data_IF_854727437114
#
_entry.id   IF_854727437114
#
_cell.length_a   1.000
_cell.length_b   1.000
_cell.length_c   1.000
_cell.angle_alpha   90.00
_cell.angle_beta   90.00
_cell.angle_gamma   90.00
#
_symmetry.space_group_name_H-M   'P 1'
#
loop_
_entity.id
_entity.type
_entity.pdbx_description
1 polymer ?
#
# COMPACT_ATOMS: atom_id res chain seq x y z
N UNK A 1 77.30 30.85 -13.46
CA UNK A 1 78.30 31.45 -12.70
C UNK A 1 78.31 30.53 -11.41
N UNK A 2 79.58 29.97 -11.68
CA UNK A 2 79.78 29.77 -10.06
C UNK A 2 80.76 30.87 -9.50
N UNK A 3 81.35 31.28 -8.52
CA UNK A 3 81.46 30.49 -7.23
C UNK A 3 81.40 31.18 -5.66
N UNK A 4 81.36 31.06 -4.43
CA UNK A 4 82.43 30.18 -4.04
C UNK A 4 82.31 30.04 -2.50
N UNK A 5 82.28 28.58 -2.23
CA UNK A 5 83.43 28.47 -1.61
C UNK A 5 83.95 29.05 -0.12
N UNK A 6 84.36 27.95 0.89
CA UNK A 6 85.31 27.68 1.27
C UNK A 6 85.34 26.65 2.92
N UNK A 7 85.81 25.22 2.17
CA UNK A 7 87.05 25.21 2.93
C UNK A 7 87.66 25.23 4.23
N UNK A 8 88.11 24.66 5.22
CA UNK A 8 89.01 23.35 4.82
C UNK A 8 89.26 22.79 6.37
N UNK A 9 89.74 21.41 6.59
CA UNK A 9 90.29 20.79 7.22
C UNK A 9 90.87 21.46 8.84
N UNK A 10 90.79 20.68 10.09
CA UNK A 10 91.80 19.63 10.31
C UNK A 10 91.50 18.85 11.36
N UNK A 11 91.87 18.19 11.71
CA UNK A 11 92.34 16.91 12.75
C UNK A 11 93.31 17.10 13.71
N UNK A 12 93.49 17.13 15.28
CA UNK A 12 92.90 15.43 15.60
C UNK A 12 93.02 15.18 17.59
N UNK A 13 93.06 14.06 17.80
CA UNK A 13 93.27 13.36 18.92
C UNK A 13 93.64 14.35 20.60
N UNK A 14 92.46 14.08 21.06
CA UNK A 14 93.28 12.63 22.57
C UNK A 14 92.56 12.41 23.46
N UNK A 15 92.60 11.63 24.07
CA UNK A 15 92.38 10.82 25.30
C UNK A 15 91.80 11.67 26.55
N UNK A 16 90.66 11.47 27.16
CA UNK A 16 91.22 10.65 28.95
C UNK A 16 89.31 10.62 29.52
N UNK A 17 89.28 9.12 29.79
CA UNK A 17 88.19 8.80 31.05
C UNK A 17 89.20 8.97 32.21
N UNK A 18 88.64 8.97 33.51
CA UNK A 18 86.94 8.66 33.91
C UNK A 18 86.26 9.78 34.85
N UNK A 19 85.13 9.02 35.27
CA UNK A 19 84.29 9.16 36.85
C UNK A 19 83.24 9.24 37.02
N UNK A 20 82.43 9.31 36.91
CA UNK A 20 81.28 9.13 38.29
C UNK A 20 80.52 10.06 37.98
N UNK A 21 78.84 9.26 38.26
CA UNK A 21 77.62 9.90 38.79
C UNK A 21 76.57 10.39 37.52
N UNK A 22 75.65 9.38 37.59
CA UNK A 22 74.23 9.57 36.65
C UNK A 22 73.37 10.12 37.90
N UNK A 23 71.93 10.65 37.58
CA UNK A 23 71.46 10.90 36.31
C UNK A 23 70.17 11.80 36.00
N UNK A 24 70.40 12.52 35.28
CA UNK A 24 68.90 13.18 35.01
C UNK A 24 68.87 13.61 33.32
N UNK A 25 67.46 13.57 33.29
CA UNK A 25 66.99 14.23 32.38
C UNK A 25 65.79 13.34 31.23
N UNK A 26 65.10 12.48 31.37
CA UNK A 26 64.08 11.56 30.29
C UNK A 26 63.57 13.22 29.58
N UNK A 27 63.59 13.06 28.01
CA UNK A 27 62.78 13.34 27.36
C UNK A 27 61.43 12.76 27.05
N UNK A 28 60.71 13.09 26.72
CA UNK A 28 59.69 12.49 26.42
C UNK A 28 59.85 12.25 24.78
N UNK A 29 59.46 10.80 24.81
CA UNK A 29 59.71 9.91 23.52
C UNK A 29 58.25 10.58 22.72
N UNK A 30 58.29 10.66 21.87
CA UNK A 30 57.76 10.55 20.71
C UNK A 30 56.94 9.78 20.00
N UNK A 31 56.34 9.05 20.28
CA UNK A 31 55.28 8.19 19.85
C UNK A 31 54.70 8.61 18.82
N UNK A 32 54.94 7.93 17.67
CA UNK A 32 53.91 8.41 16.35
C UNK A 32 52.78 7.55 16.80
N UNK A 33 51.87 8.26 17.22
CA UNK A 33 50.47 7.58 17.51
C UNK A 33 49.64 7.85 15.94
N UNK A 34 50.22 6.70 15.60
CA UNK A 34 49.15 5.66 14.40
C UNK A 34 47.82 6.22 14.88
N UNK A 35 47.03 6.33 13.31
CA UNK A 35 45.49 7.13 13.27
C UNK A 35 44.87 7.25 14.52
N UNK A 36 44.02 8.18 14.68
CA UNK A 36 43.26 8.40 16.04
C UNK A 36 41.99 7.58 16.34
N UNK A 37 41.23 6.80 15.20
CA UNK A 37 40.56 5.79 15.31
C UNK A 37 40.95 4.33 15.65
N UNK A 38 42.04 4.04 15.81
CA UNK A 38 42.48 2.94 15.58
C UNK A 38 42.45 2.37 17.58
N UNK A 39 41.51 1.12 17.80
CA UNK A 39 41.25 0.75 18.89
C UNK A 39 42.10 0.16 19.78
N UNK A 40 43.35 0.91 20.39
CA UNK A 40 44.08 -0.21 21.18
C UNK A 40 43.97 0.34 22.43
N UNK A 41 44.39 -0.86 23.21
CA UNK A 41 44.47 -0.61 24.92
C UNK A 41 44.91 0.95 25.12
N UNK A 42 45.91 1.04 24.39
CA UNK A 42 46.61 2.74 24.75
C UNK A 42 45.79 3.64 24.58
N UNK A 43 44.93 3.70 23.69
CA UNK A 43 44.04 4.44 23.04
C UNK A 43 42.99 4.92 24.09
N UNK A 44 42.53 3.66 24.40
CA UNK A 44 41.26 3.92 25.83
C UNK A 44 41.76 4.29 27.17
N UNK A 45 43.19 3.89 27.67
CA UNK A 45 43.57 4.68 28.83
C UNK A 45 43.84 6.44 28.47
N UNK A 46 43.72 6.57 27.24
CA UNK A 46 44.47 8.07 26.77
C UNK A 46 43.41 8.69 26.65
N UNK A 47 42.27 8.05 26.14
CA UNK A 47 41.03 8.81 26.46
C UNK A 47 40.21 9.17 27.95
N UNK A 48 40.54 7.85 29.00
CA UNK A 48 40.42 8.03 30.54
C UNK A 48 41.12 8.63 30.92
N UNK A 49 42.59 9.50 30.55
CA UNK A 49 43.32 10.58 31.27
C UNK A 49 43.17 11.36 30.55
N UNK A 50 41.85 11.86 29.96
CA UNK A 50 41.85 13.12 29.14
C UNK A 50 42.21 13.78 28.14
N UNK A 51 43.29 13.17 27.36
CA UNK A 51 44.92 13.61 26.30
C UNK A 51 43.26 13.61 24.88
N UNK A 52 42.56 12.91 25.02
CA UNK A 52 41.91 12.44 23.99
C UNK A 52 40.78 12.28 23.96
N UNK A 53 39.71 13.14 22.84
CA UNK A 53 38.25 13.24 23.06
C UNK A 53 37.53 11.93 23.69
N UNK A 54 36.65 11.83 24.37
CA UNK A 54 35.78 10.83 24.01
C UNK A 54 34.75 10.61 23.10
N UNK A 55 35.17 8.98 22.63
CA UNK A 55 34.10 8.69 20.90
C UNK A 55 32.67 8.83 21.29
N UNK A 56 31.91 9.80 20.45
CA UNK A 56 30.54 9.61 20.27
C UNK A 56 29.64 8.31 20.69
N UNK A 57 28.78 8.24 21.70
CA UNK A 57 28.02 6.87 21.66
C UNK A 57 27.54 6.05 20.56
N UNK A 58 27.89 5.10 20.19
CA UNK A 58 27.63 4.17 19.19
C UNK A 58 26.07 4.32 18.54
N UNK A 59 25.62 4.51 17.82
CA UNK A 59 24.35 4.70 17.37
C UNK A 59 23.31 3.56 17.30
N UNK A 60 24.38 2.07 17.77
CA UNK A 60 23.50 1.02 17.75
C UNK A 60 22.32 0.38 18.47
N UNK A 61 22.17 0.85 19.64
CA UNK A 61 20.89 1.08 20.35
C UNK A 61 19.51 1.24 19.83
N UNK A 62 19.87 2.67 19.34
CA UNK A 62 18.33 3.02 18.44
C UNK A 62 18.20 2.51 17.14
N UNK A 63 19.36 1.91 16.41
CA UNK A 63 18.97 1.28 15.24
C UNK A 63 18.59 -0.51 15.88
N UNK A 64 19.21 -1.05 16.63
CA UNK A 64 18.13 -2.26 17.06
C UNK A 64 17.08 -1.70 17.71
N UNK A 65 16.70 -0.72 18.48
CA UNK A 65 15.21 -0.55 18.73
C UNK A 65 14.33 -0.30 17.26
N UNK A 66 15.50 0.73 16.41
CA UNK A 66 14.09 0.73 15.04
C UNK A 66 14.27 -0.05 14.98
N UNK A 67 14.78 -1.36 14.14
CA UNK A 67 15.15 -2.81 13.41
C UNK A 67 14.07 -3.57 14.63
N UNK A 68 13.83 -3.97 15.46
CA UNK A 68 12.55 -4.45 15.89
C UNK A 68 11.13 -3.91 15.79
N UNK A 69 11.24 -2.53 16.21
CA UNK A 69 9.89 -1.80 15.80
C UNK A 69 9.27 -2.10 14.36
N UNK A 70 10.57 -1.96 13.21
CA UNK A 70 10.22 -2.32 11.84
C UNK A 70 9.46 -3.67 11.72
N UNK A 71 10.34 -4.75 12.39
CA UNK A 71 10.08 -6.00 12.57
C UNK A 71 8.26 -6.29 12.72
N UNK A 72 7.71 -5.26 14.06
CA UNK A 72 6.74 -5.69 14.56
C UNK A 72 5.56 -4.97 13.65
N UNK A 73 5.99 -3.40 12.94
CA UNK A 73 5.34 -3.03 12.39
C UNK A 73 4.63 -3.64 10.80
N UNK A 74 6.08 -4.81 10.25
CA UNK A 74 6.03 -5.34 9.35
C UNK A 74 5.05 -6.59 9.34
N UNK A 75 5.41 -7.42 10.83
CA UNK A 75 4.51 -8.46 11.11
C UNK A 75 2.99 -7.99 10.97
N UNK A 76 2.70 -6.53 11.97
CA UNK A 76 1.27 -5.89 11.82
C UNK A 76 0.80 -5.76 10.38
N UNK A 77 1.39 -4.88 9.31
CA UNK A 77 0.90 -5.16 8.30
C UNK A 77 1.02 -5.77 7.32
N UNK A 78 1.59 -7.29 7.58
CA UNK A 78 1.91 -8.73 6.84
C UNK A 78 0.23 -9.26 7.61
N UNK A 79 -0.97 -9.12 8.47
CA UNK A 79 -2.21 -9.03 8.99
C UNK A 79 -3.32 -8.19 8.53
N UNK A 80 -2.51 -7.02 8.10
CA UNK A 80 -3.30 -5.82 7.41
C UNK A 80 -4.47 -6.15 6.49
N UNK A 81 -3.61 -6.80 5.45
CA UNK A 81 -3.74 -7.43 4.41
C UNK A 81 -5.03 -8.54 4.25
N UNK A 82 -4.81 -9.22 5.53
CA UNK A 82 -6.01 -10.26 5.56
C UNK A 82 -7.21 -10.29 6.07
N UNK A 83 -8.04 -11.49 5.61
CA UNK A 83 -9.28 -11.50 5.78
C UNK A 83 -9.54 -12.28 6.94
N UNK A 84 -11.08 -12.56 7.42
CA UNK A 84 -10.86 -13.67 8.53
C UNK A 84 -10.42 -15.15 8.30
N UNK A 85 -10.65 -15.84 7.23
CA UNK A 85 -10.27 -16.99 6.68
C UNK A 85 -9.03 -17.44 6.22
N UNK A 86 -7.92 -16.34 5.91
CA UNK A 86 -7.02 -16.03 5.81
C UNK A 86 -5.64 -16.00 7.52
N UNK A 87 -7.05 -15.51 8.27
CA UNK A 87 -6.58 -15.55 9.88
C UNK A 87 -6.34 -16.96 10.19
N UNK A 88 -7.42 -17.47 9.82
CA UNK A 88 -7.61 -18.77 10.37
C UNK A 88 -6.33 -20.10 10.05
N UNK A 89 -6.27 -19.87 8.61
CA UNK A 89 -4.73 -20.82 8.30
C UNK A 89 -3.16 -20.44 9.08
N UNK A 90 -3.75 -19.16 9.58
CA UNK A 90 -2.82 -18.87 10.51
C UNK A 90 -2.32 -19.33 12.03
N UNK A 91 -3.49 -19.89 12.41
CA UNK A 91 -3.83 -20.36 14.21
C UNK A 91 -2.72 -21.57 14.53
N UNK A 92 -1.88 -22.33 13.15
CA UNK A 92 -0.93 -23.02 13.17
C UNK A 92 0.23 -22.15 14.28
N UNK A 93 0.61 -21.12 13.31
CA UNK A 93 1.81 -19.96 13.21
C UNK A 93 1.74 -18.96 14.47
N UNK A 94 0.94 -18.75 15.05
CA UNK A 94 0.57 -17.38 15.30
C UNK A 94 -0.01 -17.78 17.16
N UNK A 95 0.30 -17.18 18.02
CA UNK A 95 -0.12 -16.87 19.64
C UNK A 95 -1.33 -16.70 19.56
N UNK A 96 -2.81 -17.49 19.94
CA UNK A 96 -3.76 -17.88 20.24
C UNK A 96 -4.67 -16.37 20.75
N UNK A 97 -4.51 -15.69 21.72
CA UNK A 97 -4.20 -14.57 22.22
C UNK A 97 -4.21 -13.41 21.30
N UNK A 98 -2.80 -13.53 20.41
CA UNK A 98 -2.91 -12.52 19.39
C UNK A 98 -3.82 -12.31 18.11
N UNK A 99 -4.09 -13.78 17.65
CA UNK A 99 -5.36 -14.12 16.62
C UNK A 99 -6.81 -13.34 16.91
N UNK A 100 -6.92 -13.43 17.96
CA UNK A 100 -8.60 -13.19 18.76
C UNK A 100 -8.17 -11.70 19.17
N UNK A 101 -7.46 -11.02 19.51
CA UNK A 101 -7.02 -9.29 19.41
C UNK A 101 -7.77 -9.20 18.11
N UNK A 102 -6.70 -9.97 17.15
CA UNK A 102 -7.25 -8.89 15.60
C UNK A 102 -8.30 -9.31 14.98
N UNK A 103 -8.92 -11.18 15.19
CA UNK A 103 -10.06 -11.15 14.71
C UNK A 103 -11.14 -9.72 15.33
N UNK A 104 -10.89 -9.82 16.52
CA UNK A 104 -11.87 -9.21 16.81
C UNK A 104 -11.97 -7.27 16.58
N UNK A 105 -10.98 -7.25 16.06
CA UNK A 105 -10.49 -5.66 15.77
C UNK A 105 -11.04 -5.73 14.44
N UNK A 106 -10.61 -6.66 13.22
CA UNK A 106 -11.18 -6.85 12.12
C UNK A 106 -12.87 -7.02 12.48
N UNK A 107 -13.56 -7.68 13.09
CA UNK A 107 -14.93 -7.64 13.61
C UNK A 107 -15.89 -6.47 13.41
N UNK A 108 -15.15 -5.73 14.23
CA UNK A 108 -15.30 -4.35 14.63
C UNK A 108 -15.59 -3.44 13.50
N UNK A 109 -14.32 -3.61 12.94
CA UNK A 109 -14.14 -2.70 11.53
C UNK A 109 -15.16 -3.29 10.39
N UNK A 110 -15.43 -4.13 10.68
CA UNK A 110 -17.15 -4.29 9.48
C UNK A 110 -17.92 -4.38 9.72
N UNK A 111 -18.50 -4.61 11.30
CA UNK A 111 -19.62 -3.80 11.88
C UNK A 111 -19.68 -2.44 11.95
N UNK A 112 -18.91 -1.53 11.81
CA UNK A 112 -18.80 0.02 11.71
C UNK A 112 -18.97 -0.02 10.20
N UNK A 113 -18.63 -0.64 8.99
CA UNK A 113 -18.77 -0.53 8.04
C UNK A 113 -20.51 -0.68 7.56
N UNK A 114 -20.81 -1.99 8.08
CA UNK A 114 -22.36 -2.45 8.23
C UNK A 114 -23.25 -1.03 8.53
N UNK A 115 -22.98 -0.79 9.38
CA UNK A 115 -23.16 0.31 10.31
C UNK A 115 -23.76 1.95 9.43
N UNK A 116 -22.50 2.00 8.92
CA UNK A 116 -22.45 3.26 8.35
C UNK A 116 -22.78 3.01 6.84
N UNK A 117 -23.34 2.10 5.91
CA UNK A 117 -23.87 1.47 5.09
C UNK A 117 -25.36 1.64 5.09
N UNK A 118 -25.82 3.03 5.21
CA UNK A 118 -27.44 3.80 4.87
C UNK A 118 -27.54 3.68 3.83
N UNK A 119 -27.13 3.93 2.26
CA UNK A 119 -27.60 4.33 1.48
C UNK A 119 -28.01 3.17 0.64
N UNK A 120 -26.80 2.55 0.55
CA UNK A 120 -26.99 1.03 -0.48
C UNK A 120 -27.98 0.99 -1.76
N UNK A 121 -28.70 2.06 -2.76
CA UNK A 121 -29.32 2.27 -3.36
C UNK A 121 -28.89 3.33 -4.45
N UNK A 122 -28.97 3.86 -6.13
CA UNK A 122 -29.08 4.78 -6.31
C UNK A 122 -30.46 5.44 -6.10
N UNK A 123 -29.92 6.80 -5.50
CA UNK A 123 -31.45 8.03 -5.64
C UNK A 123 -31.87 8.61 -6.96
N UNK A 124 -32.56 8.57 -7.26
CA UNK A 124 -33.49 9.92 -8.27
C UNK A 124 -33.46 11.32 -7.86
N UNK A 125 -32.77 12.01 -8.31
CA UNK A 125 -32.91 13.26 -7.44
C UNK A 125 -33.18 14.36 -8.31
N UNK A 126 -34.47 15.30 -7.89
CA UNK A 126 -35.06 16.40 -8.57
C UNK A 126 -34.63 17.77 -8.65
N UNK A 127 -35.07 18.74 -9.07
CA UNK A 127 -34.37 20.18 -9.43
C UNK A 127 -34.21 20.63 -7.71
N UNK A 128 -36.09 20.38 -6.87
CA UNK A 128 -36.23 21.54 -5.57
C UNK A 128 -35.38 20.60 -4.76
N UNK A 129 -35.11 19.11 -5.08
CA UNK A 129 -34.60 18.50 -3.77
C UNK A 129 -32.72 19.05 -3.78
N UNK A 130 -32.71 19.04 -4.80
CA UNK A 130 -30.47 19.29 -5.12
C UNK A 130 -30.21 19.71 -4.07
N UNK A 131 -30.47 20.44 -3.33
CA UNK A 131 -29.64 21.29 -2.51
C UNK A 131 -29.77 20.41 -1.04
N UNK A 132 -30.75 19.75 -0.79
CA UNK A 132 -30.79 19.16 0.38
C UNK A 132 -30.36 17.84 -0.01
N UNK A 133 -30.71 16.88 -0.73
CA UNK A 133 -30.09 15.46 -1.27
C UNK A 133 -28.88 15.55 -1.06
N UNK A 134 -28.45 16.76 -2.00
CA UNK A 134 -26.59 16.29 -2.48
C UNK A 134 -26.29 17.45 -1.83
N UNK A 135 -26.40 18.69 -1.59
CA UNK A 135 -25.64 20.04 -0.81
C UNK A 135 -25.17 19.38 0.66
N UNK A 136 -26.67 19.51 1.06
CA UNK A 136 -26.71 19.45 2.77
C UNK A 136 -25.80 18.01 3.35
N UNK A 137 -26.30 17.04 2.51
CA UNK A 137 -26.14 15.57 3.09
C UNK A 137 -25.06 15.40 2.51
N UNK A 138 -24.02 16.14 1.85
CA UNK A 138 -22.37 16.03 1.46
C UNK A 138 -21.95 16.70 2.60
N UNK A 139 -22.62 17.26 3.43
CA UNK A 139 -21.16 17.80 4.58
C UNK A 139 -21.47 16.51 5.72
N UNK A 140 -22.23 15.45 5.71
CA UNK A 140 -22.03 14.57 6.57
C UNK A 140 -21.13 13.18 5.75
N UNK A 141 -21.23 12.54 4.56
CA UNK A 141 -20.76 11.60 3.55
C UNK A 141 -20.79 12.04 2.68
N UNK A 142 -19.76 11.60 1.52
CA UNK A 142 -19.63 12.10 0.06
C UNK A 142 -21.12 11.40 -0.61
N UNK A 143 -21.22 12.38 -1.03
CA UNK A 143 -22.16 12.49 -2.49
C UNK A 143 -22.21 12.36 -3.55
N UNK A 144 -22.23 11.65 -4.29
CA UNK A 144 -21.93 11.47 -6.08
C UNK A 144 -23.14 11.69 -7.15
N UNK A 145 -23.43 12.48 -7.85
CA UNK A 145 -24.32 13.06 -8.56
C UNK A 145 -24.23 12.49 -10.37
N UNK A 146 -24.71 11.69 -11.08
CA UNK A 146 -24.61 10.74 -11.98
C UNK A 146 -25.56 11.63 -12.66
N UNK A 147 -25.26 12.47 -13.83
CA UNK A 147 -26.14 13.50 -14.72
C UNK A 147 -25.95 12.21 -16.23
N UNK A 148 -27.06 12.10 -16.51
CA UNK A 148 -27.32 11.20 -17.67
C UNK A 148 -27.78 12.15 -18.82
N UNK A 149 -27.80 11.48 -19.96
CA UNK A 149 -28.27 12.10 -21.25
C UNK A 149 -29.96 11.85 -21.10
N UNK A 150 -30.47 12.65 -21.12
CA UNK A 150 -32.34 12.43 -21.85
C UNK A 150 -32.65 12.07 -22.66
N UNK A 151 -32.07 11.74 -23.79
CA UNK A 151 -32.41 11.11 -24.92
C UNK A 151 -32.28 9.96 -24.71
N UNK A 152 -32.00 9.46 -24.05
CA UNK A 152 -31.52 7.94 -23.30
C UNK A 152 -30.39 6.93 -24.47
N UNK A 153 -30.01 7.47 -25.64
CA UNK A 153 -29.49 7.10 -26.88
C UNK A 153 -27.88 7.07 -26.99
N UNK A 154 -27.20 8.23 -25.55
CA UNK A 154 -25.78 7.91 -25.19
C UNK A 154 -25.98 6.92 -24.58
N UNK A 155 -24.58 6.19 -25.28
CA UNK A 155 -23.88 4.79 -25.10
C UNK A 155 -23.34 4.86 -23.45
N UNK A 156 -22.38 5.86 -23.62
CA UNK A 156 -21.73 6.16 -22.04
C UNK A 156 -22.85 6.27 -20.76
N UNK A 157 -23.75 6.63 -20.67
CA UNK A 157 -24.49 7.17 -20.12
C UNK A 157 -24.92 5.50 -19.72
N UNK A 158 -25.65 4.85 -20.58
CA UNK A 158 -26.09 3.65 -20.43
C UNK A 158 -24.91 2.80 -19.76
N UNK A 159 -23.82 2.31 -19.77
CA UNK A 159 -22.67 1.84 -19.20
C UNK A 159 -22.51 2.20 -17.75
N UNK A 160 -22.73 3.80 -17.94
CA UNK A 160 -22.05 4.33 -16.21
C UNK A 160 -23.29 4.52 -15.17
N UNK A 161 -24.41 3.96 -15.85
CA UNK A 161 -25.72 3.88 -15.18
C UNK A 161 -25.84 2.34 -14.22
N UNK A 162 -25.27 1.34 -15.28
CA UNK A 162 -25.15 -0.06 -14.57
C UNK A 162 -24.05 -0.16 -13.77
N UNK A 163 -22.95 0.48 -14.01
CA UNK A 163 -21.80 0.74 -13.07
C UNK A 163 -22.05 1.39 -11.76
N UNK A 164 -22.94 1.94 -11.99
CA UNK A 164 -23.76 3.52 -10.40
C UNK A 164 -23.95 2.35 -9.82
N UNK A 165 -25.34 1.81 -10.05
CA UNK A 165 -26.09 0.41 -9.21
C UNK A 165 -25.67 -0.46 -8.63
N UNK A 166 -24.43 -1.61 -9.57
CA UNK A 166 -23.04 -2.31 -8.72
C UNK A 166 -22.87 -1.16 -8.04
N UNK A 167 -22.28 -0.20 -7.67
CA UNK A 167 -21.14 0.35 -7.03
C UNK A 167 -21.70 1.29 -5.43
N UNK A 168 -23.33 1.55 -5.89
CA UNK A 168 -24.57 1.73 -4.67
C UNK A 168 -24.68 0.35 -3.81
N UNK A 169 -24.77 -0.66 -4.26
CA UNK A 169 -25.10 -1.67 -3.71
C UNK A 169 -23.88 -2.14 -3.11
N UNK A 170 -22.51 -2.35 -3.36
CA UNK A 170 -21.22 -2.16 -2.80
C UNK A 170 -20.74 -1.85 -1.72
N UNK A 171 -21.01 0.12 -2.08
CA UNK A 171 -20.51 1.21 -0.98
C UNK A 171 -21.53 2.04 -0.22
N UNK A 172 -22.25 1.63 0.14
CA UNK A 172 -23.55 2.10 0.54
C UNK A 172 -23.63 2.95 1.78
N UNK A 173 -22.50 3.09 2.29
CA UNK A 173 -21.78 4.35 3.04
C UNK A 173 -21.35 5.89 2.25
N UNK A 174 -21.27 5.81 1.00
CA UNK A 174 -21.56 6.69 -0.13
C UNK A 174 -22.92 6.55 -0.33
N UNK A 175 -23.33 7.93 -0.54
CA UNK A 175 -24.99 8.15 -1.30
C UNK A 175 -24.58 8.66 -3.09
N UNK A 176 -24.88 7.18 -3.74
CA UNK A 176 -25.15 7.79 -5.37
C UNK A 176 -26.59 8.15 -5.43
N UNK A 177 -26.12 9.38 -6.26
CA UNK A 177 -27.70 9.87 -7.15
C UNK A 177 -27.81 10.06 -8.32
N UNK A 178 -28.69 10.19 -9.04
CA UNK A 178 -29.10 10.43 -10.40
C UNK A 178 -29.91 11.27 -11.08
N UNK A 179 -29.15 11.45 -11.83
CA UNK A 179 -30.34 13.26 -12.24
C UNK A 179 -30.26 12.93 -13.84
N UNK A 180 -31.39 13.68 -14.62
CA UNK A 180 -31.39 14.03 -16.32
C UNK A 180 -30.76 15.30 -16.45
N UNK A 181 -29.29 15.48 -16.97
CA UNK A 181 -29.06 16.54 -17.58
C UNK A 181 -29.56 17.97 -17.38
N UNK A 182 -30.72 17.62 -18.36
CA UNK A 182 -31.36 18.90 -19.03
C UNK A 182 -32.22 19.56 -17.43
N UNK A 183 -32.88 18.32 -16.28
CA UNK A 183 -33.85 18.67 -15.38
C UNK A 183 -32.59 19.82 -14.05
N UNK A 184 -31.42 19.17 -14.18
CA UNK A 184 -30.24 19.59 -13.43
C UNK A 184 -29.89 21.07 -13.90
N UNK A 185 -29.56 21.20 -15.22
CA UNK A 185 -28.86 22.59 -16.09
C UNK A 185 -29.68 22.64 -17.35
N UNK A 186 -30.57 23.91 -17.34
CA UNK A 186 -30.90 23.79 -18.73
C UNK A 186 -30.59 24.09 -19.77
N UNK A 187 -30.36 23.23 -20.92
CA UNK A 187 -29.66 23.27 -22.05
C UNK A 187 -28.43 22.59 -22.01
N UNK A 188 -28.53 21.38 -21.30
CA UNK A 188 -26.43 21.28 -20.70
C UNK A 188 -26.65 20.01 -22.32
N UNK A 189 -25.32 20.42 -22.63
CA UNK A 189 -24.86 19.55 -23.76
C UNK A 189 -24.94 18.01 -24.04
N UNK A 190 -25.71 17.17 -24.13
CA UNK A 190 -25.75 16.19 -24.57
C UNK A 190 -24.80 15.20 -24.63
N UNK A 191 -23.62 15.94 -25.81
CA UNK A 191 -22.29 15.46 -25.45
C UNK A 191 -21.39 15.26 -24.47
N UNK A 192 -21.68 15.93 -23.95
CA UNK A 192 -21.28 16.11 -22.37
C UNK A 192 -21.89 15.01 -21.03
N UNK A 193 -22.64 14.45 -21.74
CA UNK A 193 -23.10 13.17 -20.66
C UNK A 193 -22.78 11.84 -20.86
N UNK A 194 -22.12 10.96 -20.26
CA UNK A 194 -22.31 11.58 -18.92
C UNK A 194 -21.49 12.35 -18.08
N UNK A 195 -22.39 13.30 -16.97
CA UNK A 195 -21.12 13.98 -16.15
C UNK A 195 -21.44 13.21 -14.75
N UNK A 196 -20.21 12.90 -13.97
CA UNK A 196 -20.38 12.47 -12.43
C UNK A 196 -19.69 13.96 -11.95
N UNK A 197 -20.64 14.83 -11.02
CA UNK A 197 -20.23 15.41 -9.92
C UNK A 197 -19.93 14.41 -8.76
N UNK A 198 -18.97 14.81 -7.51
CA UNK A 198 -18.36 14.50 -6.49
C UNK A 198 -18.73 15.43 -5.91
N UNK A 199 -19.46 15.09 -4.39
CA UNK A 199 -19.23 16.20 -3.39
C UNK A 199 -19.11 15.70 -2.41
N UNK A 200 -18.18 16.85 -1.33
CA UNK A 200 -17.86 16.56 0.17
C UNK A 200 -17.95 17.41 0.97
N UNK A 201 -18.44 18.00 1.90
CA UNK A 201 -18.26 19.48 2.63
C UNK A 201 -18.72 20.27 2.13
N UNK A 202 -20.07 20.25 1.06
CA UNK A 202 -21.30 21.62 0.33
C UNK A 202 -20.15 21.71 -0.59
N UNK A 203 -19.28 20.81 -1.37
CA UNK A 203 -18.08 21.28 -2.45
C UNK A 203 -18.45 20.42 -2.92
N UNK A 204 -17.81 20.46 -4.79
CA UNK A 204 -17.64 19.97 -5.79
C UNK A 204 -15.74 19.38 -5.14
N UNK A 205 -15.59 18.18 -5.32
CA UNK A 205 -14.56 17.67 -4.67
C UNK A 205 -13.80 17.61 -6.66
N UNK A 206 -14.83 17.07 -7.37
CA UNK A 206 -14.14 16.28 -8.57
C UNK A 206 -15.34 16.41 -9.55
N UNK A 207 -14.95 17.24 -10.61
CA UNK A 207 -16.21 16.71 -11.78
C UNK A 207 -15.72 15.85 -13.06
N UNK A 208 -16.28 15.07 -13.50
CA UNK A 208 -15.81 13.82 -14.83
C UNK A 208 -16.84 14.30 -15.66
N UNK A 209 -16.56 14.82 -17.08
CA UNK A 209 -17.40 15.06 -17.99
C UNK A 209 -17.21 14.13 -19.15
N UNK A 210 -18.01 13.10 -19.54
CA UNK A 210 -17.85 12.04 -20.28
C UNK A 210 -17.25 11.00 -19.77
N UNK A 211 -17.03 9.96 -20.39
CA UNK A 211 -15.79 8.44 -20.13
C UNK A 211 -14.73 8.62 -20.54
N UNK A 212 -14.30 9.99 -21.06
CA UNK A 212 -13.51 10.14 -21.69
C UNK A 212 -11.62 10.07 -20.64
N UNK A 213 -11.90 10.74 -19.79
CA UNK A 213 -10.69 10.75 -18.69
C UNK A 213 -10.96 8.94 -17.97
N UNK A 214 -11.69 8.31 -18.39
CA UNK A 214 -11.83 7.04 -18.29
C UNK A 214 -11.65 5.87 -19.06
N UNK A 215 -12.11 5.03 -19.17
CA UNK A 215 -12.29 3.65 -20.16
C UNK A 215 -12.83 4.27 -21.62
N UNK A 216 -13.44 4.99 -21.06
CA UNK A 216 -14.59 5.42 -22.60
C UNK A 216 -16.14 4.48 -22.33
N UNK A 217 -16.55 3.99 -23.04
CA UNK A 217 -17.86 2.89 -22.86
C UNK A 217 -16.78 1.23 -22.55
N UNK A 218 -15.66 1.60 -22.24
CA UNK A 218 -15.26 0.58 -21.34
C UNK A 218 -15.01 0.70 -20.14
N UNK A 219 -15.22 1.73 -19.51
CA UNK A 219 -14.99 2.05 -18.00
C UNK A 219 -16.21 0.64 -17.29
N UNK A 220 -15.65 0.46 -16.46
CA UNK A 220 -16.46 -0.73 -15.23
C UNK A 220 -16.06 0.29 -14.00
N UNK A 221 -16.87 -0.67 -12.96
CA UNK A 221 -16.53 -0.38 -11.61
C UNK A 221 -15.32 -0.03 -10.79
N UNK A 222 -14.65 -1.17 -11.49
CA UNK A 222 -13.02 -0.69 -11.11
C UNK A 222 -12.15 1.00 -11.07
N UNK A 223 -12.55 1.56 -12.78
CA UNK A 223 -12.21 2.76 -13.20
C UNK A 223 -13.08 4.08 -11.96
N UNK A 224 -14.01 3.75 -11.61
CA UNK A 224 -14.66 4.79 -10.58
C UNK A 224 -13.94 4.33 -9.39
N UNK A 225 -14.26 2.92 -8.60
CA UNK A 225 -13.24 3.05 -7.14
C UNK A 225 -12.04 3.57 -7.20
N UNK A 226 -11.06 3.26 -8.57
CA UNK A 226 -9.81 3.93 -8.23
C UNK A 226 -9.79 5.69 -8.11
N UNK A 227 -10.95 5.98 -8.86
CA UNK A 227 -11.14 7.56 -8.61
C UNK A 227 -11.57 8.32 -7.68
N UNK A 228 -12.77 7.34 -6.89
CA UNK A 228 -12.92 7.44 -5.41
C UNK A 228 -11.80 7.29 -4.61
N UNK A 229 -10.85 6.15 -4.54
CA UNK A 229 -9.69 6.12 -3.82
C UNK A 229 -8.56 7.15 -4.07
N UNK A 230 -8.28 7.67 -4.73
CA UNK A 230 -7.84 8.89 -5.24
C UNK A 230 -8.28 10.53 -4.53
N UNK A 231 -9.41 10.19 -4.63
CA UNK A 231 -10.62 11.39 -3.41
C UNK A 231 -10.08 11.54 -1.99
N UNK A 232 -10.17 9.90 -1.63
CA UNK A 232 -10.02 9.58 -0.36
C UNK A 232 -11.42 9.11 0.06
N UNK A 233 -12.12 9.14 -0.67
CA UNK A 233 -13.70 9.11 -0.77
C UNK A 233 -14.02 7.25 -0.42
N UNK A 234 -12.77 6.21 -0.62
CA UNK A 234 -12.72 5.05 -0.17
C UNK A 234 -11.27 4.84 0.32
N UNK A 235 -11.44 3.64 1.88
CA UNK A 235 -9.81 3.47 2.49
C UNK A 235 -9.28 2.41 1.15
N UNK A 236 -8.23 2.63 1.77
CA UNK A 236 -6.47 1.58 0.64
C UNK A 236 -7.06 0.31 1.87
N UNK A 237 -6.99 -0.83 1.38
CA UNK A 237 -7.06 -2.15 1.71
C UNK A 237 -8.64 -2.41 2.17
N UNK A 238 -10.02 -1.81 1.89
CA UNK A 238 -10.78 -2.03 1.92
C UNK A 238 -11.15 -3.43 1.72
N UNK A 239 -11.82 -4.66 2.29
CA UNK A 239 -12.25 -5.87 1.87
C UNK A 239 -12.98 -5.47 1.07
N UNK A 240 -13.82 -4.62 0.63
CA UNK A 240 -14.52 -4.46 -0.36
C UNK A 240 -14.19 -4.13 -2.04
N UNK A 241 -12.49 -3.96 -1.98
CA UNK A 241 -11.80 -4.01 -3.28
C UNK A 241 -11.36 -4.93 -3.88
N UNK A 242 -11.43 -6.08 -2.76
CA UNK A 242 -10.78 -7.57 -3.50
C UNK A 242 -11.96 -8.75 -4.19
N UNK A 243 -10.89 -8.75 -5.06
CA UNK A 243 -11.91 -9.45 -6.57
C UNK A 243 -12.39 -10.62 -5.64
N UNK A 244 -13.49 -10.48 -6.41
CA UNK A 244 -14.65 -11.90 -6.43
C UNK A 244 -14.59 -13.33 -6.87
N UNK A 245 -13.39 -12.79 -7.79
CA UNK A 245 -12.98 -14.46 -8.90
C UNK A 245 -11.96 -15.15 -7.73
N UNK A 246 -11.40 -14.39 -6.26
CA UNK A 246 -10.50 -15.19 -5.42
C UNK A 246 -11.54 -16.49 -4.43
N UNK A 247 -12.71 -15.91 -4.90
CA UNK A 247 -13.68 -16.59 -3.95
C UNK A 247 -14.29 -18.06 -4.49
N UNK A 248 -13.71 -17.74 -6.19
CA UNK A 248 -14.86 -19.13 -6.99
C UNK A 248 -13.94 -19.68 -7.28
N UNK A 249 -12.73 -19.94 -6.92
CA UNK A 249 -11.38 -20.55 -7.18
C UNK A 249 -11.48 -21.81 -5.81
N UNK A 250 -11.95 -21.29 -4.81
CA UNK A 250 -11.82 -21.85 -3.26
C UNK A 250 -13.46 -22.80 -3.30
N UNK A 251 -14.38 -22.74 -4.07
CA UNK A 251 -15.35 -23.44 -3.80
C UNK A 251 -15.12 -25.05 -4.67
N UNK A 252 -14.50 -24.98 -6.17
CA UNK A 252 -14.26 -25.90 -7.06
C UNK A 252 -13.35 -27.01 -6.70
N UNK A 253 -12.25 -26.87 -5.27
CA UNK A 253 -11.62 -27.78 -5.00
C UNK A 253 -12.16 -29.29 -3.80
N UNK A 254 -13.09 -28.56 -3.31
CA UNK A 254 -14.01 -29.13 -2.17
C UNK A 254 -15.03 -30.43 -2.53
N UNK A 255 -15.38 -30.39 -4.13
CA UNK A 255 -16.73 -30.78 -4.48
C UNK A 255 -16.51 -31.36 -5.29
N UNK A 256 -15.17 -32.01 -5.53
CA UNK A 256 -14.95 -33.02 -6.66
C UNK A 256 -15.26 -34.72 -5.98
N UNK A 257 -16.02 -35.30 -6.59
CA UNK A 257 -16.02 -36.79 -6.56
C UNK A 257 -14.82 -37.47 -6.89
N UNK A 258 -14.08 -37.93 -6.22
CA UNK A 258 -13.17 -38.97 -6.82
C UNK A 258 -13.20 -39.49 -7.57
N UNK A 259 -12.86 -39.79 -9.00
CA UNK A 259 -13.22 -40.81 -10.04
C UNK A 259 -12.57 -41.97 -9.56
N UNK A 260 -12.65 -42.67 -9.25
CA UNK A 260 -12.20 -43.95 -9.20
C UNK A 260 -11.03 -44.22 -10.78
N UNK A 261 -10.29 -44.52 -10.56
CA UNK A 261 -9.35 -45.40 -11.90
C UNK A 261 -9.67 -47.13 -11.86
N UNK A 262 -11.20 -46.89 -12.48
CA UNK A 262 -10.88 -48.65 -12.89
C UNK A 262 -12.15 -48.53 -14.16
N UNK A 263 -11.10 -47.88 -15.17
CA UNK A 263 -11.59 -49.26 -16.65
C UNK A 263 -10.69 -48.71 -17.71
N UNK A 264 -9.62 -48.57 -17.91
CA UNK A 264 -9.07 -48.47 -18.93
C UNK A 264 -9.19 -49.60 -19.33
N UNK A 265 -9.90 -49.87 -20.14
CA UNK A 265 -9.93 -51.15 -21.12
C UNK A 265 -11.03 -51.29 -22.44
N UNK A 266 -10.72 -50.55 -23.50
CA UNK A 266 -11.71 -50.86 -24.56
C UNK A 266 -12.65 -50.05 -25.03
N UNK A 267 -12.23 -49.16 -26.19
CA UNK A 267 -12.58 -48.98 -27.03
C UNK A 267 -12.03 -48.63 -28.19
N UNK A 268 -11.78 -48.78 -29.33
CA UNK A 268 -10.96 -49.32 -30.48
C UNK A 268 -11.42 -49.05 -31.68
N UNK A 269 -12.12 -48.68 -32.51
CA UNK A 269 -12.39 -49.81 -34.19
C UNK A 269 -13.99 -49.12 -34.36
N UNK A 270 -13.65 -48.27 -35.79
CA UNK A 270 -14.80 -47.21 -36.53
C UNK A 270 -15.76 -48.51 -36.64
N UNK A 271 -17.23 -47.86 -37.38
CA UNK A 271 -17.38 -48.33 -38.47
C UNK A 271 -19.28 -47.60 -38.71
N UNK A 272 -19.62 -46.79 -40.11
CA UNK A 272 -20.90 -46.41 -40.39
C UNK A 272 -22.11 -47.13 -39.96
N UNK A 273 -22.98 -45.91 -40.35
CA UNK A 273 -24.50 -46.23 -41.12
C UNK A 273 -25.59 -46.74 -40.78
N UNK A 274 -26.87 -45.89 -40.51
CA UNK A 274 -28.28 -46.37 -41.12
C UNK A 274 -29.52 -46.96 -39.80
N UNK A 275 -30.32 -45.98 -39.85
CA UNK A 275 -31.33 -46.90 -39.49
C UNK A 275 -31.82 -46.34 -38.61
N UNK A 276 -33.03 -45.09 -38.95
CA UNK A 276 -34.21 -45.31 -38.97
C UNK A 276 -34.99 -45.51 -37.66
N UNK A 277 -36.05 -44.98 -36.99
CA UNK A 277 -36.97 -44.94 -36.30
C UNK A 277 -37.31 -45.51 -34.90
N UNK A 278 -37.51 -45.05 -34.07
CA UNK A 278 -39.02 -45.14 -33.38
C UNK A 278 -39.39 -44.34 -31.97
N UNK A 279 -40.55 -43.84 -31.75
CA UNK A 279 -41.09 -43.46 -31.00
C UNK A 279 -40.64 -44.83 -29.11
N UNK A 280 -40.63 -43.80 -28.72
CA UNK A 280 -41.79 -44.49 -27.08
C UNK A 280 -41.72 -43.72 -25.80
N UNK A 281 -43.09 -43.34 -25.79
CA UNK A 281 -43.75 -42.71 -24.21
C UNK A 281 -43.11 -41.46 -23.63
#
# INVERSE_FOLDING_TARGET
MIPYLKHRRHAPLNNTTPTSQSPKMDMPVNVPVDHPDADTEWNDILRKHGVIPEKPPSPTPMIEEALTQARELAHEHRLESKDLDELDELEDEEDEDFLNSYRQKRMNELTEIRHASVYGQVYPVQKPEYSKEVTDESQKTWVLVLLTSSSGMNTESRVLTECWRELATKWGDLKFCQMAANLCIEGYPDKNTPTVLIYREGNIRKQIVTLAELAGPKTGVRDLEKVLLGLGALQHGDPRLKRKDEEEEVVDEADRPKRSIRDASKTKGASVEDGSDSDWD
#
